data_IF_779200145975
#
_entry.id   IF_779200145975
#
_cell.length_a   1.000
_cell.length_b   1.000
_cell.length_c   1.000
_cell.angle_alpha   90.00
_cell.angle_beta   90.00
_cell.angle_gamma   90.00
#
_symmetry.space_group_name_H-M   'P 1'
#
loop_
_entity.id
_entity.type
_entity.pdbx_description
1 polymer ?
#
# COMPACT_ATOMS: atom_id res chain seq x y z
N UNK A 1 23.76 12.53 -1.28
CA UNK A 1 23.37 10.82 -1.64
C UNK A 1 21.96 10.71 -1.70
N UNK A 2 21.17 12.01 -1.76
CA UNK A 2 19.81 11.60 -1.58
C UNK A 2 18.84 12.33 -2.75
N UNK A 3 19.38 12.36 -3.90
CA UNK A 3 19.34 13.55 -4.95
C UNK A 3 18.14 12.83 -5.98
N UNK A 4 18.15 11.56 -6.07
CA UNK A 4 17.50 10.50 -6.76
C UNK A 4 15.57 11.56 -7.25
N UNK A 5 15.16 11.05 -5.89
CA UNK A 5 13.85 12.28 -6.12
C UNK A 5 13.83 13.52 -6.61
N UNK A 6 14.35 14.43 -6.00
CA UNK A 6 14.83 15.76 -6.69
C UNK A 6 15.05 15.62 -8.29
N UNK A 7 16.08 15.24 -8.24
CA UNK A 7 16.67 14.54 -9.91
C UNK A 7 15.15 14.24 -11.16
N UNK A 8 14.80 13.33 -10.82
CA UNK A 8 13.72 13.22 -11.14
C UNK A 8 12.16 14.05 -11.32
N UNK A 9 12.00 14.97 -10.09
CA UNK A 9 11.31 16.23 -10.23
C UNK A 9 10.96 16.69 -10.84
N UNK A 10 13.24 17.84 -10.91
CA UNK A 10 13.41 18.25 -11.81
C UNK A 10 13.54 18.47 -13.62
N UNK A 11 13.61 16.67 -13.72
CA UNK A 11 13.64 16.28 -15.02
C UNK A 11 12.15 16.44 -15.73
N UNK A 12 11.15 15.94 -14.80
CA UNK A 12 9.42 16.19 -15.15
C UNK A 12 8.98 17.60 -15.34
N UNK A 13 9.97 18.52 -14.41
CA UNK A 13 9.69 20.20 -14.44
C UNK A 13 10.09 20.73 -16.17
N UNK A 14 11.58 20.04 -16.43
CA UNK A 14 12.06 20.78 -17.42
C UNK A 14 11.06 19.81 -18.71
N UNK A 15 10.34 19.09 -18.85
CA UNK A 15 10.00 18.48 -19.64
C UNK A 15 8.29 18.96 -19.99
N UNK A 16 7.87 20.14 -19.01
CA UNK A 16 6.65 21.24 -18.97
C UNK A 16 5.39 20.38 -18.90
N UNK A 17 5.60 19.23 -18.56
CA UNK A 17 4.37 18.24 -17.54
C UNK A 17 3.92 18.63 -16.55
N UNK A 18 2.59 18.87 -16.30
CA UNK A 18 1.89 19.05 -15.14
C UNK A 18 1.73 17.77 -14.75
N UNK A 19 2.02 17.79 -13.14
CA UNK A 19 2.33 16.53 -12.08
C UNK A 19 0.98 16.13 -11.80
N UNK A 20 -0.46 16.90 -12.01
CA UNK A 20 -1.58 16.15 -11.95
C UNK A 20 -1.83 15.32 -13.01
N UNK A 21 -1.09 15.34 -14.11
CA UNK A 21 -1.04 14.42 -15.06
C UNK A 21 -0.03 13.25 -15.18
N UNK A 22 0.24 13.10 -13.91
CA UNK A 22 1.20 11.87 -14.10
C UNK A 22 1.05 11.04 -12.47
N UNK A 23 0.90 9.76 -12.76
CA UNK A 23 0.72 8.85 -11.81
C UNK A 23 2.67 8.40 -10.92
N UNK A 24 2.67 7.95 -10.13
CA UNK A 24 4.01 7.77 -9.01
C UNK A 24 3.44 6.37 -8.89
N UNK A 25 4.53 5.29 -9.40
CA UNK A 25 4.14 4.09 -8.74
C UNK A 25 5.71 3.75 -7.92
N UNK A 26 5.32 3.54 -6.58
CA UNK A 26 6.33 3.79 -5.59
C UNK A 26 6.43 2.42 -4.79
N UNK A 27 7.92 1.55 -4.44
CA UNK A 27 8.11 0.24 -3.89
C UNK A 27 6.99 0.49 -2.64
N UNK A 28 6.92 1.74 -1.95
CA UNK A 28 6.07 1.31 -0.88
C UNK A 28 5.50 2.81 -0.97
N UNK A 29 4.42 3.20 0.26
CA UNK A 29 3.81 4.17 0.49
C UNK A 29 4.57 5.17 1.37
N UNK A 30 5.67 4.97 1.83
CA UNK A 30 6.39 6.09 2.48
C UNK A 30 7.60 6.49 1.62
N UNK A 31 7.61 5.66 0.69
CA UNK A 31 8.61 6.81 -1.00
C UNK A 31 7.46 7.81 -1.98
N UNK A 32 6.32 7.88 -1.30
CA UNK A 32 5.15 8.57 -1.48
C UNK A 32 5.53 9.74 -0.98
N UNK A 33 5.58 10.19 0.03
CA UNK A 33 5.53 11.27 1.30
C UNK A 33 7.11 12.31 0.67
N UNK A 34 7.70 11.74 0.21
CA UNK A 34 9.13 11.99 -0.26
C UNK A 34 8.91 12.40 -1.74
N UNK A 35 8.57 11.95 -2.63
CA UNK A 35 8.13 12.32 -4.05
C UNK A 35 7.13 13.82 -3.56
N UNK A 36 6.12 13.56 -2.66
CA UNK A 36 5.42 14.88 -2.79
C UNK A 36 5.65 15.82 -1.77
N UNK A 37 6.75 15.81 -0.91
CA UNK A 37 7.88 16.86 -0.18
C UNK A 37 8.81 17.42 -1.24
N UNK A 38 9.25 16.45 -2.29
CA UNK A 38 10.04 17.25 -3.21
C UNK A 38 9.18 18.20 -4.42
N UNK A 39 8.12 17.55 -4.95
CA UNK A 39 7.28 18.33 -5.35
C UNK A 39 6.72 20.05 -4.42
N UNK A 40 6.45 19.24 -3.89
CA UNK A 40 6.29 20.90 -3.17
C UNK A 40 7.31 21.85 -2.75
N UNK A 41 8.29 21.19 -2.69
CA UNK A 41 9.78 22.13 -2.41
C UNK A 41 10.29 22.84 -3.61
N UNK A 42 10.53 21.91 -4.61
CA UNK A 42 10.42 22.44 -6.19
C UNK A 42 9.49 23.17 -7.20
N UNK A 43 8.15 22.83 -6.54
CA UNK A 43 7.38 23.44 -7.16
C UNK A 43 7.11 24.57 -7.35
N UNK A 44 7.51 25.38 -8.67
CA UNK A 44 7.45 27.16 -8.65
C UNK A 44 5.62 27.93 -9.03
N UNK A 45 4.90 26.86 -9.35
CA UNK A 45 3.26 27.02 -9.34
C UNK A 45 2.45 26.66 -8.39
N UNK A 46 1.52 26.62 -8.14
CA UNK A 46 0.14 25.43 -6.90
C UNK A 46 -1.01 24.94 -8.16
N UNK A 47 -0.55 23.93 -7.42
CA UNK A 47 -1.36 22.83 -8.79
C UNK A 47 -1.27 21.85 -7.30
N UNK A 48 -2.36 20.61 -8.30
CA UNK A 48 -2.67 19.36 -7.26
C UNK A 48 -2.08 18.85 -7.17
N UNK A 49 -1.93 17.92 -6.13
CA UNK A 49 -0.63 16.96 -5.59
C UNK A 49 -1.08 15.47 -7.31
N UNK A 50 0.00 15.02 -7.65
CA UNK A 50 -0.31 13.60 -8.29
C UNK A 50 -0.56 12.26 -7.64
N UNK A 51 -1.72 11.69 -8.24
CA UNK A 51 -1.57 10.26 -7.99
C UNK A 51 -0.35 9.84 -7.54
N UNK A 52 -0.47 9.34 -6.22
CA UNK A 52 0.85 8.09 -5.91
C UNK A 52 -0.18 6.83 -5.54
N UNK A 53 0.77 5.50 -6.02
CA UNK A 53 0.68 3.95 -5.35
C UNK A 53 1.63 3.70 -4.97
N UNK A 54 1.67 2.87 -4.05
CA UNK A 54 2.92 1.86 -4.31
C UNK A 54 2.62 0.68 -4.38
N UNK A 55 3.52 -0.23 -4.99
CA UNK A 55 3.48 -0.93 -5.98
C UNK A 55 1.92 -2.23 -5.49
N UNK A 56 2.36 -2.39 -4.66
CA UNK A 56 0.80 -3.21 -4.32
C UNK A 56 -0.68 -2.77 -4.65
N UNK A 57 -0.82 -0.96 -4.23
CA UNK A 57 -2.04 -0.65 -4.66
C UNK A 57 -1.82 -0.70 -6.28
N UNK A 58 -1.31 -0.33 -6.93
CA UNK A 58 -0.67 -0.58 -8.21
C UNK A 58 -0.96 -1.64 -9.01
N UNK A 59 -0.75 -3.57 -8.30
CA UNK A 59 -0.92 -4.79 -8.47
C UNK A 59 -2.62 -4.86 -8.53
N UNK A 60 -3.07 -4.18 -6.98
CA UNK A 60 -4.27 -4.16 -6.74
C UNK A 60 -5.22 -3.71 -8.02
N UNK A 61 -5.30 -2.28 -8.12
CA UNK A 61 -5.65 -1.38 -9.64
C UNK A 61 -5.73 -2.65 -10.55
N UNK A 62 -4.65 -3.17 -11.42
CA UNK A 62 -4.47 -3.58 -12.47
C UNK A 62 -5.56 -4.54 -12.48
N UNK A 63 -5.23 -5.78 -11.13
CA UNK A 63 -5.73 -7.19 -10.81
C UNK A 63 -7.66 -6.57 -10.61
N UNK A 64 -7.84 -5.65 -10.12
CA UNK A 64 -9.17 -5.76 -9.78
C UNK A 64 -9.36 -6.60 -8.84
N UNK A 65 -8.53 -6.75 -7.97
CA UNK A 65 -8.56 -7.50 -6.74
C UNK A 65 -8.08 -6.56 -5.49
N UNK A 66 -8.61 -7.27 -4.34
CA UNK A 66 -8.28 -6.63 -3.29
C UNK A 66 -7.64 -7.21 -1.97
N UNK A 67 -6.54 -6.55 -1.19
CA UNK A 67 -6.33 -7.85 -0.29
C UNK A 67 -7.16 -7.47 0.87
N UNK A 68 -7.83 -9.19 0.81
CA UNK A 68 -8.60 -9.10 2.25
C UNK A 68 -7.74 -9.00 3.72
N UNK A 69 -8.89 -8.20 4.40
CA UNK A 69 -8.84 -7.34 5.99
C UNK A 69 -7.94 -8.33 6.48
N UNK A 70 -7.14 -7.93 7.34
CA UNK A 70 -6.63 -9.53 8.67
C UNK A 70 -8.02 -9.94 9.24
N UNK A 71 -8.53 -8.87 9.74
CA UNK A 71 -10.05 -9.62 10.62
C UNK A 71 -11.08 -10.26 10.09
N UNK A 72 -10.87 -10.32 8.64
CA UNK A 72 -11.61 -11.49 7.76
C UNK A 72 -11.01 -12.70 7.60
N UNK A 73 -9.63 -12.42 7.40
CA UNK A 73 -8.87 -13.20 7.13
C UNK A 73 -8.66 -14.11 8.54
N UNK A 74 -8.81 -13.71 9.44
CA UNK A 74 -9.32 -14.57 11.08
C UNK A 74 -10.72 -14.98 11.26
N UNK A 75 -11.02 -14.94 10.75
CA UNK A 75 -12.65 -15.45 10.63
C UNK A 75 -12.77 -16.31 10.06
N UNK A 76 -12.13 -16.43 8.33
CA UNK A 76 -11.95 -17.50 7.42
C UNK A 76 -11.02 -18.63 8.20
N UNK A 77 -10.19 -17.92 9.13
CA UNK A 77 -9.17 -19.34 9.83
C UNK A 77 -9.65 -19.89 10.71
N UNK A 78 -10.71 -19.14 11.72
CA UNK A 78 -11.17 -19.86 12.50
C UNK A 78 -11.73 -21.03 12.13
N UNK A 79 -12.80 -20.57 11.04
CA UNK A 79 -14.15 -20.95 10.49
C UNK A 79 -13.13 -22.44 10.01
N UNK A 80 -12.02 -22.25 9.14
CA UNK A 80 -11.21 -23.42 8.79
C UNK A 80 -10.68 -24.16 10.07
N UNK A 81 -10.03 -23.63 10.88
CA UNK A 81 -9.73 -24.16 12.35
C UNK A 81 -10.96 -24.96 12.53
N UNK A 82 -12.05 -24.75 13.20
CA UNK A 82 -13.23 -25.63 13.19
C UNK A 82 -13.46 -26.64 12.33
N UNK A 83 -13.55 -26.95 11.48
CA UNK A 83 -13.82 -27.90 10.16
C UNK A 83 -12.49 -28.26 10.03
N UNK A 84 -11.60 -28.78 10.46
CA UNK A 84 -10.20 -29.43 10.46
C UNK A 84 -10.62 -30.84 11.25
N UNK A 85 -10.62 -32.04 10.52
CA UNK A 85 -10.91 -33.33 10.90
C UNK A 85 -9.43 -34.03 11.98
N UNK A 86 -8.31 -32.78 12.00
CA UNK A 86 -7.16 -33.78 12.72
C UNK A 86 -7.15 -32.81 14.08
N UNK A 87 -8.48 -32.23 15.14
CA UNK A 87 -7.99 -31.31 15.73
C UNK A 87 -9.89 -32.21 16.81
N UNK A 88 -8.92 -32.71 17.39
CA UNK A 88 -10.48 -33.43 18.46
C UNK A 88 -10.99 -32.60 19.14
N UNK A 89 -10.61 -31.56 20.06
CA UNK A 89 -11.15 -30.36 20.88
C UNK A 89 -11.01 -28.84 20.01
N UNK A 90 -11.31 -28.52 19.77
CA UNK A 90 -11.24 -26.89 19.27
C UNK A 90 -11.14 -25.81 20.23
N UNK A 91 -10.35 -25.18 19.97
CA UNK A 91 -10.24 -23.99 21.03
C UNK A 91 -11.44 -22.83 20.90
N UNK A 92 -12.09 -22.22 22.01
CA UNK A 92 -13.31 -21.16 21.39
C UNK A 92 -12.37 -20.22 20.66
N UNK A 93 -13.49 -19.21 20.27
CA UNK A 93 -13.16 -17.89 19.40
C UNK A 93 -12.02 -16.52 20.16
N UNK A 94 -12.43 -17.01 21.37
CA UNK A 94 -11.38 -15.81 22.73
C UNK A 94 -10.33 -16.22 22.94
N UNK A 95 -10.02 -17.86 22.91
CA UNK A 95 -8.67 -18.44 23.36
C UNK A 95 -7.57 -18.65 21.61
N UNK A 96 -8.69 -18.66 20.57
CA UNK A 96 -8.38 -18.63 19.38
C UNK A 96 -7.63 -17.34 19.37
N UNK A 97 -8.09 -16.81 19.13
CA UNK A 97 -8.14 -15.01 18.94
C UNK A 97 -6.61 -14.53 19.50
N UNK A 98 -6.08 -15.60 20.76
CA UNK A 98 -4.86 -15.14 21.77
C UNK A 98 -3.86 -15.56 20.67
N UNK A 99 -3.64 -16.82 19.96
CA UNK A 99 -2.55 -17.45 19.24
C UNK A 99 -3.07 -17.01 17.76
N UNK A 100 -4.01 -17.42 17.31
CA UNK A 100 -4.43 -17.15 15.97
C UNK A 100 -3.70 -15.84 15.10
N UNK A 101 -3.72 -14.99 15.78
CA UNK A 101 -3.08 -13.37 15.18
C UNK A 101 -1.51 -13.52 14.70
N UNK A 102 -0.83 -15.02 15.76
CA UNK A 102 0.56 -15.04 15.45
C UNK A 102 0.86 -15.51 14.07
N UNK A 103 -0.29 -16.82 13.49
CA UNK A 103 -0.12 -17.33 12.39
C UNK A 103 -0.19 -16.78 11.17
#
# INVERSE_FOLDING_TARGET
MGHFIEDVINDIQNQDINFDEITFVLPSKRAGLFVLKAIAQLSESTGFAPVILSIEEFIAVLSQLHQVANSELLFRFYSSYLSSEGINDHDDFETFMGWGQTL
#
